data_IF_177421967197
#
_entry.id   IF_177421967197
#
_cell.length_a   1.000
_cell.length_b   1.000
_cell.length_c   1.000
_cell.angle_alpha   90.00
_cell.angle_beta   90.00
_cell.angle_gamma   90.00
#
_symmetry.space_group_name_H-M   'P 1'
#
loop_
_entity.id
_entity.type
_entity.pdbx_description
1 polymer ?
#
# COMPACT_ATOMS: atom_id res chain seq x y z
N UNK A 1 9.07 -4.86 10.79
CA UNK A 1 9.88 -5.77 9.89
C UNK A 1 11.11 -4.59 9.71
N UNK A 2 11.02 -3.62 9.72
CA UNK A 2 12.30 -2.40 10.10
C UNK A 2 13.17 -2.87 10.99
N UNK A 3 14.35 -2.02 10.67
CA UNK A 3 15.95 -2.49 11.86
C UNK A 3 15.68 -1.83 12.93
N UNK A 4 15.61 -2.19 14.12
CA UNK A 4 15.23 -1.50 15.44
C UNK A 4 15.68 -0.32 15.32
N UNK A 5 16.99 0.24 14.73
CA UNK A 5 17.65 1.45 14.71
C UNK A 5 16.56 2.71 14.46
N UNK A 6 15.81 2.13 13.16
CA UNK A 6 14.74 3.11 12.75
C UNK A 6 13.75 3.36 13.51
N UNK A 7 13.11 2.55 14.62
CA UNK A 7 12.17 2.40 15.76
C UNK A 7 12.49 3.31 16.97
N UNK A 8 14.06 3.32 16.83
CA UNK A 8 14.05 4.31 18.00
C UNK A 8 13.96 5.60 18.48
N UNK A 9 13.73 5.78 19.38
CA UNK A 9 13.25 7.18 19.90
C UNK A 9 14.30 7.95 20.73
N UNK A 10 14.33 9.05 20.35
CA UNK A 10 15.41 10.00 21.02
C UNK A 10 14.37 10.15 22.48
N UNK A 11 15.65 9.47 23.64
CA UNK A 11 15.31 9.72 24.71
C UNK A 11 14.71 10.91 25.63
N UNK A 12 15.38 12.20 25.01
CA UNK A 12 14.95 13.74 25.37
C UNK A 12 13.60 14.30 24.50
N UNK A 13 13.09 13.61 23.45
CA UNK A 13 11.98 14.29 22.68
C UNK A 13 10.82 13.24 22.39
N UNK A 14 11.05 11.90 23.18
CA UNK A 14 10.32 10.76 22.45
C UNK A 14 9.90 10.81 21.06
N UNK A 15 10.83 11.29 20.12
CA UNK A 15 10.14 11.15 18.24
C UNK A 15 11.11 10.28 17.87
N UNK A 16 10.83 9.19 16.74
CA UNK A 16 11.51 8.39 15.99
C UNK A 16 12.59 9.60 14.70
N UNK A 17 13.58 10.00 15.36
CA UNK A 17 14.36 10.82 14.74
C UNK A 17 14.81 10.07 13.23
N UNK A 18 15.52 8.81 13.39
CA UNK A 18 16.28 8.27 12.30
C UNK A 18 14.62 7.58 11.47
N UNK A 19 13.48 7.33 11.97
CA UNK A 19 11.72 7.27 10.74
C UNK A 19 12.02 8.15 9.73
N UNK A 20 11.85 9.47 10.66
CA UNK A 20 11.57 10.63 9.89
C UNK A 20 12.71 11.23 9.02
N UNK A 21 13.92 10.63 9.20
CA UNK A 21 14.69 11.03 8.74
C UNK A 21 14.67 10.16 6.68
N UNK A 22 14.56 9.09 7.34
CA UNK A 22 14.37 7.95 6.48
C UNK A 22 12.81 7.74 5.40
N UNK A 23 11.97 9.03 6.28
CA UNK A 23 11.23 9.02 5.36
C UNK A 23 11.33 10.56 4.26
N UNK A 24 11.86 11.53 4.69
CA UNK A 24 12.36 13.16 4.40
C UNK A 24 13.36 12.72 3.16
N UNK A 25 14.66 11.88 3.74
CA UNK A 25 15.10 11.83 2.48
C UNK A 25 15.02 11.06 1.43
N UNK A 26 14.63 10.32 1.30
CA UNK A 26 13.88 9.50 0.18
C UNK A 26 13.09 10.33 -0.83
N UNK A 27 12.43 11.11 -0.22
CA UNK A 27 10.82 12.31 -0.82
C UNK A 27 11.92 13.43 -1.30
N UNK A 28 12.51 13.96 -0.74
CA UNK A 28 13.39 15.26 -0.60
C UNK A 28 13.95 14.71 -2.02
N UNK A 29 15.14 13.47 -2.15
CA UNK A 29 15.63 13.31 -3.76
C UNK A 29 14.13 12.82 -4.63
N UNK A 30 13.51 12.48 -4.24
CA UNK A 30 12.12 12.05 -5.58
C UNK A 30 11.82 13.88 -5.99
N UNK A 31 11.41 14.69 -4.76
CA UNK A 31 11.10 15.72 -5.52
C UNK A 31 11.46 16.58 -6.20
N UNK A 32 13.22 16.15 -5.87
CA UNK A 32 14.55 17.32 -7.00
C UNK A 32 13.86 16.37 -8.25
N UNK A 33 14.22 15.09 -8.31
CA UNK A 33 13.91 14.11 -9.69
C UNK A 33 12.83 14.95 -10.87
N UNK A 34 11.68 15.21 -9.63
CA UNK A 34 10.72 15.55 -10.31
C UNK A 34 10.66 16.57 -10.63
N UNK A 35 10.90 18.15 -10.16
CA UNK A 35 10.96 19.44 -10.51
C UNK A 35 11.81 19.56 -11.89
N UNK A 36 13.15 18.99 -11.90
CA UNK A 36 13.93 19.51 -12.38
C UNK A 36 13.71 17.97 -13.79
N UNK A 37 12.67 17.75 -13.96
CA UNK A 37 12.10 16.62 -14.78
C UNK A 37 13.51 15.31 -15.52
N UNK A 38 14.04 15.24 -14.54
CA UNK A 38 15.81 14.50 -14.64
C UNK A 38 14.83 12.92 -15.20
N UNK A 39 15.23 12.83 -16.69
CA UNK A 39 14.64 10.83 -16.71
C UNK A 39 13.15 10.89 -17.40
N UNK A 40 12.44 12.50 -17.41
CA UNK A 40 10.95 12.28 -17.90
C UNK A 40 10.48 11.86 -15.91
N UNK A 41 10.40 12.03 -15.25
CA UNK A 41 10.10 11.64 -14.09
C UNK A 41 8.71 11.92 -13.84
N UNK A 42 7.99 13.08 -14.39
CA UNK A 42 7.05 13.72 -14.07
C UNK A 42 5.96 12.58 -14.81
N UNK A 43 6.59 11.89 -16.06
CA UNK A 43 5.34 11.09 -16.42
C UNK A 43 5.61 9.32 -15.63
N UNK A 44 6.44 9.52 -14.79
CA UNK A 44 6.85 8.12 -14.18
C UNK A 44 5.92 8.45 -12.81
N UNK A 45 5.69 9.69 -12.56
CA UNK A 45 4.88 9.57 -11.12
C UNK A 45 3.22 9.58 -11.57
N UNK A 46 3.23 9.43 -12.59
CA UNK A 46 2.23 9.04 -13.40
C UNK A 46 1.26 7.84 -12.95
N UNK A 47 2.04 6.93 -13.12
CA UNK A 47 1.99 5.41 -12.97
C UNK A 47 2.12 5.23 -11.00
N UNK A 48 2.11 6.20 -10.30
CA UNK A 48 2.35 6.09 -9.07
C UNK A 48 0.76 5.90 -8.40
N UNK A 49 0.28 6.49 -9.25
CA UNK A 49 -0.90 7.03 -8.59
C UNK A 49 -2.00 4.78 -9.28
N UNK A 50 -1.60 4.55 -10.28
CA UNK A 50 -1.75 3.09 -10.64
C UNK A 50 -1.66 2.17 -9.54
N UNK A 51 -0.65 2.63 -8.96
CA UNK A 51 0.43 1.67 -7.77
C UNK A 51 -0.68 1.75 -6.84
N UNK A 52 -0.98 3.16 -6.05
CA UNK A 52 -2.16 3.31 -5.14
C UNK A 52 -3.44 2.70 -4.89
N UNK A 53 -4.09 2.87 -6.40
CA UNK A 53 -5.09 2.82 -6.63
C UNK A 53 -4.93 0.47 -6.40
N UNK A 54 -4.40 0.16 -6.54
CA UNK A 54 -3.95 -1.29 -6.76
C UNK A 54 -3.49 -1.61 -5.29
N UNK A 55 -2.97 -0.83 -4.18
CA UNK A 55 -3.04 -1.34 -2.97
C UNK A 55 -4.29 -0.50 -2.23
N UNK A 56 -4.87 0.22 -2.99
CA UNK A 56 -6.78 0.01 -2.05
C UNK A 56 -7.02 -0.69 -2.21
N UNK A 57 -7.38 -1.06 -3.68
CA UNK A 57 -8.02 -2.62 -4.18
C UNK A 57 -7.76 -3.73 -3.09
N UNK A 58 -6.41 -3.72 -3.11
CA UNK A 58 -6.19 -5.14 -1.76
C UNK A 58 -6.87 -4.72 -0.85
N UNK A 59 -6.55 -3.80 0.18
CA UNK A 59 -7.17 -3.12 1.32
C UNK A 59 -8.67 -3.52 1.44
N UNK A 60 -9.64 -3.02 0.32
CA UNK A 60 -10.87 -2.93 -0.11
C UNK A 60 -11.55 -4.59 -0.16
N UNK A 61 -10.48 -5.54 -0.75
CA UNK A 61 -11.10 -6.94 -1.19
C UNK A 61 -11.01 -7.42 1.04
N UNK A 62 -9.69 -6.89 1.14
CA UNK A 62 -9.80 -7.09 2.59
C UNK A 62 -10.72 -7.00 3.67
N UNK A 63 -11.15 -5.81 3.47
CA UNK A 63 -12.67 -4.70 4.07
C UNK A 63 -13.62 -5.66 3.89
N UNK A 64 -14.31 -5.83 2.42
CA UNK A 64 -15.10 -7.08 2.20
C UNK A 64 -14.92 -8.28 2.88
N UNK A 65 -14.38 -9.06 3.14
CA UNK A 65 -14.17 -9.88 3.66
C UNK A 65 -14.04 -10.24 5.08
N UNK A 66 -13.47 -8.98 5.65
CA UNK A 66 -13.28 -9.05 7.42
C UNK A 66 -14.44 -9.59 7.93
N UNK A 67 -15.60 -9.26 7.71
CA UNK A 67 -16.69 -9.62 8.53
C UNK A 67 -16.85 -11.15 8.60
N UNK A 68 -16.48 -12.06 7.75
CA UNK A 68 -16.63 -13.39 7.45
C UNK A 68 -15.44 -14.11 7.92
N UNK A 69 -14.30 -13.35 7.81
CA UNK A 69 -13.05 -13.96 8.62
C UNK A 69 -12.34 -13.82 9.56
N UNK A 70 -12.57 -12.98 10.35
CA UNK A 70 -12.77 -11.96 11.84
C UNK A 70 -14.15 -11.45 12.34
N UNK A 71 -15.08 -12.48 12.94
CA UNK A 71 -16.61 -11.37 13.15
C UNK A 71 -16.22 -10.83 14.13
N UNK A 72 -15.32 -11.61 15.27
CA UNK A 72 -15.62 -11.09 16.78
C UNK A 72 -14.86 -10.16 16.20
N UNK A 73 -13.82 -9.40 15.70
CA UNK A 73 -13.43 -8.56 15.61
C UNK A 73 -13.74 -6.93 14.63
N UNK A 74 -14.70 -7.75 13.83
CA UNK A 74 -15.72 -6.83 12.85
C UNK A 74 -16.76 -6.30 14.13
N UNK A 75 -17.12 -7.41 14.78
CA UNK A 75 -18.03 -7.23 15.91
C UNK A 75 -18.43 -5.68 16.84
N UNK A 76 -16.32 -5.55 17.21
CA UNK A 76 -15.94 -4.59 17.88
C UNK A 76 -16.03 -3.59 17.41
N UNK A 77 -16.10 -3.71 16.36
CA UNK A 77 -16.24 -1.88 15.57
C UNK A 77 -17.71 -1.40 15.35
N UNK A 78 -17.92 -0.17 16.01
CA UNK A 78 -18.99 0.59 16.18
C UNK A 78 -19.69 0.84 14.64
N UNK A 79 -18.62 0.67 13.50
CA UNK A 79 -19.84 0.50 11.91
C UNK A 79 -20.52 -1.52 12.17
N UNK A 80 -20.19 -2.40 12.91
CA UNK A 80 -20.90 -3.75 12.54
C UNK A 80 -22.57 -3.28 13.29
N UNK A 81 -22.79 -2.15 13.75
CA UNK A 81 -23.96 -2.07 14.40
C UNK A 81 -25.03 -1.79 12.67
N UNK A 82 -24.28 -1.26 11.45
CA UNK A 82 -24.77 -0.79 10.56
C UNK A 82 -24.94 -2.01 9.39
N UNK A 83 -26.26 -2.85 9.55
CA UNK A 83 -26.25 -4.01 8.41
C UNK A 83 -27.54 -3.13 7.34
N UNK A 84 -27.16 -3.50 6.12
CA UNK A 84 -27.71 -3.07 4.68
C UNK A 84 -28.52 -4.46 4.53
N UNK A 85 -29.75 -4.69 4.24
CA UNK A 85 -30.19 -5.88 4.03
C UNK A 85 -29.77 -7.04 4.49
N UNK A 86 -29.52 -7.03 5.45
CA UNK A 86 -28.46 -8.31 6.32
C UNK A 86 -27.60 -8.69 5.83
N UNK A 87 -26.97 -7.68 5.55
CA UNK A 87 -25.45 -7.89 4.82
C UNK A 87 -24.49 -6.55 5.71
N UNK A 88 -23.49 -6.60 6.39
CA UNK A 88 -22.06 -6.08 6.80
C UNK A 88 -22.77 -4.74 5.44
N UNK A 89 -22.29 -3.30 6.43
CA UNK A 89 -22.00 -2.09 5.75
C UNK A 89 -20.77 -1.97 4.69
N UNK A 90 -19.46 -2.74 5.72
CA UNK A 90 -18.39 -2.57 5.01
C UNK A 90 -18.24 -3.17 3.72
N UNK A 91 -18.99 -4.76 3.73
CA UNK A 91 -18.73 -5.05 2.51
C UNK A 91 -19.64 -4.53 1.19
N UNK A 92 -20.79 -4.11 1.36
CA UNK A 92 -21.32 -3.14 -0.03
C UNK A 92 -20.90 -1.87 -0.03
N UNK A 93 -19.73 -1.06 0.87
CA UNK A 93 -18.95 -0.46 0.13
C UNK A 93 -18.21 -0.82 -0.25
N UNK A 94 -17.12 -1.19 0.07
CA UNK A 94 -16.26 -1.97 -0.51
C UNK A 94 -16.25 -2.49 -1.98
N UNK A 95 -17.75 -3.40 -2.12
CA UNK A 95 -18.14 -3.78 -3.59
C UNK A 95 -18.22 -2.70 -4.30
N UNK A 96 -18.99 -1.62 -4.12
CA UNK A 96 -19.02 -0.17 -4.70
C UNK A 96 -17.73 0.52 -4.95
N UNK A 97 -16.71 0.25 -3.91
CA UNK A 97 -15.42 1.31 -3.92
C UNK A 97 -14.64 0.39 -5.07
N UNK A 98 -14.70 -0.42 -4.65
CA UNK A 98 -14.04 -1.88 -5.52
C UNK A 98 -14.04 -2.19 -6.61
N UNK A 99 -15.38 -2.20 -7.37
CA UNK A 99 -15.83 -1.73 -8.42
C UNK A 99 -15.67 -0.47 -9.66
N UNK A 100 -15.79 0.66 -8.58
CA UNK A 100 -14.53 1.60 -9.13
C UNK A 100 -13.63 1.81 -9.32
N UNK A 101 -12.78 1.55 -8.27
CA UNK A 101 -11.46 0.97 -8.49
C UNK A 101 -11.03 0.33 -9.57
N UNK A 102 -11.34 -0.46 -9.88
CA UNK A 102 -11.97 -1.64 -10.87
C UNK A 102 -11.57 -0.85 -12.32
N UNK A 103 -12.63 -0.13 -12.36
CA UNK A 103 -12.98 0.86 -13.33
C UNK A 103 -12.34 1.74 -13.84
N UNK A 104 -11.77 2.49 -12.71
CA UNK A 104 -10.48 3.27 -12.92
C UNK A 104 -9.44 2.66 -13.38
N UNK A 105 -8.76 1.13 -12.90
CA UNK A 105 -7.76 1.01 -13.07
C UNK A 105 -8.02 0.06 -15.03
N UNK A 106 -9.24 -0.44 -15.17
CA UNK A 106 -9.86 -0.24 -16.85
C UNK A 106 -9.02 0.71 -17.60
N UNK A 107 -9.92 1.88 -17.17
CA UNK A 107 -9.73 3.68 -17.98
C UNK A 107 -8.05 3.75 -17.95
N UNK A 108 -7.32 3.78 -17.07
CA UNK A 108 -5.76 4.13 -16.75
C UNK A 108 -4.86 3.02 -17.43
N UNK A 109 -5.15 1.66 -17.59
CA UNK A 109 -4.45 0.73 -18.19
C UNK A 109 -4.51 0.46 -19.78
N UNK A 110 -6.31 0.75 -19.93
CA UNK A 110 -6.21 0.11 -21.42
C UNK A 110 -6.25 1.51 -22.07
N UNK A 111 -6.35 2.73 -21.44
CA UNK A 111 -6.60 3.97 -22.34
C UNK A 111 -7.23 4.24 -23.52
N UNK A 112 -8.63 3.87 -23.57
CA UNK A 112 -9.12 3.44 -24.74
C UNK A 112 -9.52 5.04 -25.55
N UNK A 113 -9.72 6.09 -24.98
CA UNK A 113 -9.49 6.74 -25.15
C UNK A 113 -8.37 8.17 -25.25
N UNK A 114 -7.09 7.07 -25.35
CA UNK A 114 -6.02 8.26 -25.02
C UNK A 114 -5.61 9.06 -24.34
N UNK A 115 -6.43 9.60 -23.27
CA UNK A 115 -6.49 10.53 -22.61
C UNK A 115 -5.27 10.73 -21.30
N UNK A 116 -4.88 9.51 -20.93
CA UNK A 116 -4.38 8.94 -19.68
C UNK A 116 -2.84 9.28 -19.72
N UNK A 117 -2.07 8.48 -21.11
CA UNK A 117 -0.61 8.17 -21.08
C UNK A 117 -0.13 7.51 -20.45
N UNK A 118 -0.72 6.77 -19.25
CA UNK A 118 -0.16 5.99 -18.35
C UNK A 118 -0.35 4.28 -18.33
N UNK A 119 -1.13 3.73 -19.31
CA UNK A 119 -1.44 2.82 -19.87
C UNK A 119 -0.77 2.10 -20.81
N UNK A 120 -0.72 0.78 -21.61
CA UNK A 120 -0.16 -0.03 -22.36
C UNK A 120 1.44 0.66 -23.56
N UNK A 121 0.31 2.00 -23.34
CA UNK A 121 0.75 2.27 -24.70
C UNK A 121 2.42 3.21 -24.20
N UNK A 122 2.47 3.31 -23.47
CA UNK A 122 3.65 3.57 -22.53
C UNK A 122 4.67 2.68 -22.10
N UNK A 123 5.40 1.98 -23.08
CA UNK A 123 6.31 1.02 -22.65
C UNK A 123 6.94 1.11 -21.56
N UNK A 124 8.16 2.43 -21.09
CA UNK A 124 9.10 2.98 -20.20
C UNK A 124 8.30 2.61 -19.22
N UNK A 125 7.03 3.48 -19.03
CA UNK A 125 6.54 3.22 -17.46
C UNK A 125 5.64 2.06 -16.96
N UNK A 126 5.56 1.43 -18.00
CA UNK A 126 4.99 -0.09 -17.70
C UNK A 126 6.14 -0.87 -16.95
N UNK A 127 7.34 -0.61 -17.72
CA UNK A 127 9.09 -1.61 -17.34
C UNK A 127 9.29 -0.71 -15.55
N UNK A 128 9.41 0.91 -15.05
CA UNK A 128 9.35 1.11 -14.59
C UNK A 128 7.93 0.68 -13.26
N UNK A 129 7.17 0.50 -13.58
CA UNK A 129 6.16 -0.17 -12.75
C UNK A 129 6.44 -1.48 -11.98
N UNK A 130 6.83 -2.57 -12.89
CA UNK A 130 7.19 -4.00 -12.81
C UNK A 130 8.35 -3.43 -11.55
N UNK A 131 9.31 -2.64 -12.21
CA UNK A 131 10.72 -2.27 -11.47
C UNK A 131 10.35 -2.30 -10.15
N UNK A 132 9.21 -1.57 -10.07
CA UNK A 132 8.68 -1.44 -8.11
C UNK A 132 8.14 -2.12 -7.68
N UNK A 133 7.45 -2.82 -8.48
CA UNK A 133 6.74 -4.42 -7.88
C UNK A 133 7.72 -5.03 -7.13
N UNK A 134 8.46 -5.52 -8.29
CA UNK A 134 9.77 -6.46 -8.21
C UNK A 134 10.51 -5.92 -6.80
N UNK A 135 11.12 -4.55 -6.78
CA UNK A 135 11.88 -3.94 -5.86
C UNK A 135 11.02 -4.08 -4.88
N UNK A 136 9.68 -4.04 -4.37
CA UNK A 136 9.42 -4.46 -3.05
C UNK A 136 9.25 -5.40 -2.78
N UNK A 137 8.73 -6.19 -3.86
CA UNK A 137 8.80 -8.04 -3.70
C UNK A 137 10.54 -8.29 -3.03
N UNK A 138 11.18 -7.90 -3.75
CA UNK A 138 12.69 -8.26 -3.07
C UNK A 138 13.05 -7.69 -1.75
N UNK A 139 12.87 -6.66 -1.82
CA UNK A 139 13.00 -5.57 0.08
C UNK A 139 11.59 -6.49 0.85
N UNK A 140 10.95 -7.15 0.76
CA UNK A 140 9.63 -7.75 1.61
C UNK A 140 10.46 -9.23 1.80
N UNK A 141 10.68 -9.85 0.57
CA UNK A 141 11.33 -11.47 0.63
C UNK A 141 12.73 -11.02 1.35
N UNK A 142 13.69 -10.05 1.46
CA UNK A 142 14.98 -9.79 2.03
C UNK A 142 14.96 -10.11 3.22
N UNK A 143 13.96 -8.82 4.01
CA UNK A 143 13.61 -8.80 4.89
C UNK A 143 13.01 -9.75 5.75
N UNK A 144 11.92 -10.67 5.48
CA UNK A 144 11.53 -11.58 5.74
C UNK A 144 12.32 -13.04 5.92
N UNK A 145 13.55 -13.13 5.01
CA UNK A 145 14.31 -14.48 5.11
C UNK A 145 15.51 -13.58 6.35
N UNK A 146 15.46 -12.45 6.30
CA UNK A 146 16.70 -11.65 7.61
C UNK A 146 16.25 -11.93 9.09
N UNK A 147 15.19 -11.95 9.06
CA UNK A 147 14.49 -11.94 10.39
C UNK A 147 14.05 -13.59 10.81
N UNK A 148 13.66 -14.34 9.89
CA UNK A 148 13.37 -15.98 10.15
C UNK A 148 14.95 -16.24 9.86
N UNK A 149 16.03 -15.90 9.71
CA UNK A 149 17.11 -16.19 10.16
C UNK A 149 17.78 -16.11 11.54
N UNK A 150 17.13 -14.58 11.77
CA UNK A 150 16.96 -14.00 13.41
C UNK A 150 16.23 -14.87 14.69
N UNK A 151 15.48 -15.97 13.94
CA UNK A 151 14.27 -16.61 14.65
C UNK A 151 13.49 -15.89 15.19
N UNK A 152 12.91 -14.79 14.39
CA UNK A 152 11.67 -13.93 14.83
C UNK A 152 10.50 -14.48 13.67
N UNK A 153 10.01 -15.37 14.59
CA UNK A 153 8.81 -16.01 13.37
C UNK A 153 7.63 -14.70 13.21
N UNK A 154 7.57 -13.75 12.18
CA UNK A 154 7.02 -12.88 11.76
C UNK A 154 5.60 -13.84 11.37
N UNK A 155 5.08 -14.94 11.38
CA UNK A 155 3.84 -15.19 10.82
C UNK A 155 3.36 -15.71 12.22
N UNK A 156 3.74 -15.63 13.76
CA UNK A 156 2.95 -15.86 14.84
C UNK A 156 2.77 -14.08 15.58
N UNK A 157 3.85 -12.97 15.61
CA UNK A 157 3.58 -11.50 16.05
C UNK A 157 2.23 -11.26 14.68
N UNK A 158 2.11 -11.55 13.45
CA UNK A 158 0.97 -11.01 12.83
C UNK A 158 -0.51 -11.81 13.24
N UNK A 159 -0.20 -12.75 13.44
CA UNK A 159 -1.69 -14.14 14.15
C UNK A 159 -2.18 -13.43 15.17
N UNK A 160 -1.61 -12.55 16.46
CA UNK A 160 -2.62 -11.91 17.30
C UNK A 160 -1.82 -10.69 17.21
N UNK A 161 -3.37 -9.70 17.51
CA UNK A 161 -3.52 -8.29 17.82
C UNK A 161 -2.69 -8.20 18.89
N UNK A 162 -1.62 -7.50 19.57
CA UNK A 162 -1.04 -7.12 21.28
C UNK A 162 -1.95 -6.56 21.17
N UNK A 163 -2.49 -7.11 22.15
CA UNK A 163 -3.06 -6.78 23.93
C UNK A 163 -2.40 -5.31 23.89
N UNK A 164 -2.63 -3.78 23.76
CA UNK A 164 -1.90 -3.13 24.43
C UNK A 164 -1.20 -2.96 25.95
#
# INVERSE_FOLDING_TARGET
LLPESVAKLDERTGTPVNALLLMIVPSVVVAYLFDYNIASFQTLTLCSTLVIAVTFLGTTIAAIILPYTKPELYKSSPIAKYNILGIPMITVAGVIFGGFLVYLLYQWIIDPNGLYGIGISNTSSVYYMLGNYVLAAIIYFGFKAYRKSKGIDLDKVTAEIPVE
#
